data_IF_863797138580
#
_entry.id   IF_863797138580
#
_cell.length_a   1.000
_cell.length_b   1.000
_cell.length_c   1.000
_cell.angle_alpha   90.00
_cell.angle_beta   90.00
_cell.angle_gamma   90.00
#
_symmetry.space_group_name_H-M   'P 1'
#
loop_
_entity.id
_entity.type
_entity.pdbx_description
1 polymer ?
#
# COMPACT_ATOMS: atom_id res chain seq x y z
N UNK A 1 -42.21 -14.17 -12.63
CA UNK A 1 -41.36 -14.49 -13.40
C UNK A 1 -39.80 -13.64 -13.09
N UNK A 2 -38.63 -14.04 -13.17
CA UNK A 2 -37.66 -13.06 -12.88
C UNK A 2 -37.27 -12.64 -14.83
N UNK A 3 -37.37 -11.11 -15.09
CA UNK A 3 -36.99 -10.67 -16.11
C UNK A 3 -35.06 -10.98 -15.75
N UNK A 4 -34.62 -11.77 -16.53
CA UNK A 4 -33.21 -12.31 -16.18
C UNK A 4 -32.64 -11.54 -18.05
N UNK A 5 -31.74 -10.30 -17.35
CA UNK A 5 -31.53 -9.69 -18.19
C UNK A 5 -30.30 -10.57 -18.98
N UNK A 6 -30.47 -10.56 -20.51
CA UNK A 6 -29.25 -11.10 -21.34
C UNK A 6 -28.58 -9.92 -21.71
N UNK A 7 -26.97 -10.80 -22.10
CA UNK A 7 -25.94 -9.68 -22.70
C UNK A 7 -24.79 -10.38 -23.59
N UNK A 8 -24.46 -10.02 -24.17
CA UNK A 8 -23.38 -10.54 -24.62
C UNK A 8 -21.70 -11.34 -24.20
N UNK A 9 -21.27 -12.49 -24.09
CA UNK A 9 -20.13 -12.86 -23.76
C UNK A 9 -18.94 -11.94 -24.17
N UNK A 10 -18.25 -11.84 -23.34
CA UNK A 10 -17.52 -10.01 -23.52
C UNK A 10 -16.25 -10.97 -24.04
N UNK A 11 -15.90 -12.29 -24.13
CA UNK A 11 -14.91 -13.54 -24.83
C UNK A 11 -15.56 -14.11 -25.97
N UNK A 12 -16.51 -14.49 -26.50
CA UNK A 12 -17.52 -15.16 -27.80
C UNK A 12 -18.49 -14.12 -28.26
N UNK A 13 -18.96 -13.10 -27.75
CA UNK A 13 -20.07 -12.87 -28.71
C UNK A 13 -21.35 -13.07 -27.89
N UNK A 14 -21.18 -14.39 -27.96
CA UNK A 14 -23.04 -15.32 -27.58
C UNK A 14 -23.93 -14.55 -26.82
N UNK A 15 -25.15 -14.37 -26.46
CA UNK A 15 -25.78 -14.21 -25.52
C UNK A 15 -25.93 -15.16 -24.99
N UNK A 16 -25.83 -14.44 -23.22
CA UNK A 16 -25.76 -15.13 -21.96
C UNK A 16 -26.65 -14.53 -20.77
N UNK A 17 -26.86 -15.29 -19.78
CA UNK A 17 -27.93 -14.34 -18.50
C UNK A 17 -26.78 -13.74 -18.00
N UNK A 18 -27.33 -12.53 -17.42
CA UNK A 18 -25.95 -11.78 -16.88
C UNK A 18 -25.61 -12.02 -15.36
N UNK A 19 -26.39 -12.90 -15.06
CA UNK A 19 -26.32 -13.52 -13.74
C UNK A 19 -25.48 -14.92 -13.90
N UNK A 20 -24.92 -15.73 -14.47
CA UNK A 20 -24.57 -16.63 -14.85
C UNK A 20 -22.78 -16.79 -14.59
N UNK A 21 -22.67 -17.30 -14.07
CA UNK A 21 -20.71 -17.15 -13.52
C UNK A 21 -20.19 -17.16 -14.37
N UNK A 22 -20.50 -18.50 -15.48
CA UNK A 22 -19.32 -18.53 -16.59
C UNK A 22 -19.92 -18.32 -18.28
N UNK A 23 -19.82 -18.71 -18.88
CA UNK A 23 -20.12 -19.07 -20.28
C UNK A 23 -20.68 -20.36 -20.38
N UNK A 24 -21.64 -20.47 -20.64
CA UNK A 24 -21.47 -21.83 -21.24
C UNK A 24 -21.14 -22.59 -22.60
N UNK A 25 -20.70 -21.47 -23.78
CA UNK A 25 -20.24 -21.76 -24.59
C UNK A 25 -18.26 -21.62 -25.21
N UNK A 26 -18.17 -20.72 -23.57
CA UNK A 26 -16.37 -21.19 -23.86
C UNK A 26 -16.15 -20.42 -22.61
N UNK A 27 -16.68 -21.38 -21.68
CA UNK A 27 -16.11 -21.36 -20.40
C UNK A 27 -15.76 -20.06 -19.59
N UNK A 28 -15.46 -19.07 -20.00
CA UNK A 28 -15.16 -17.47 -20.13
C UNK A 28 -16.30 -17.05 -18.15
N UNK A 29 -15.15 -16.56 -17.67
CA UNK A 29 -15.58 -16.09 -16.30
C UNK A 29 -16.46 -15.10 -16.05
N UNK A 30 -17.49 -14.77 -15.73
CA UNK A 30 -18.60 -13.94 -15.94
C UNK A 30 -18.42 -12.62 -14.88
N UNK A 31 -16.92 -11.84 -14.35
CA UNK A 31 -16.36 -11.04 -13.69
C UNK A 31 -17.98 -10.08 -13.57
N UNK A 32 -18.41 -9.84 -12.23
CA UNK A 32 -19.12 -9.19 -12.07
C UNK A 32 -18.70 -7.49 -12.07
N UNK A 33 -19.33 -6.80 -12.66
CA UNK A 33 -18.80 -4.98 -12.54
C UNK A 33 -18.17 -4.24 -11.84
N UNK A 34 -17.16 -3.90 -11.78
CA UNK A 34 -16.99 -3.42 -10.40
C UNK A 34 -17.79 -2.66 -9.89
N UNK A 35 -17.87 -1.61 -10.58
CA UNK A 35 -19.27 0.01 -10.13
C UNK A 35 -20.46 -0.53 -10.03
N UNK A 36 -20.39 -2.08 -9.49
CA UNK A 36 -21.80 -2.21 -8.49
C UNK A 36 -21.29 -2.88 -7.04
N UNK A 37 -19.74 -2.53 -6.59
CA UNK A 37 -19.79 -2.80 -5.39
C UNK A 37 -19.87 -1.11 -4.72
N UNK A 38 -20.77 -1.08 -3.55
CA UNK A 38 -20.98 0.29 -3.17
C UNK A 38 -19.27 1.05 -2.41
N UNK A 39 -18.86 0.95 -2.36
CA UNK A 39 -17.32 1.02 -2.46
C UNK A 39 -16.60 1.70 -3.66
N UNK A 40 -16.86 1.38 -4.60
CA UNK A 40 -16.60 2.49 -5.79
C UNK A 40 -17.44 3.68 -5.47
N UNK A 41 -19.03 3.86 -5.20
CA UNK A 41 -19.67 4.89 -5.12
C UNK A 41 -19.15 5.77 -3.97
N UNK A 42 -18.37 5.30 -2.98
CA UNK A 42 -17.87 5.99 -1.72
C UNK A 42 -16.24 6.59 -2.33
N UNK A 43 -15.27 5.80 -3.33
CA UNK A 43 -14.30 6.38 -3.99
C UNK A 43 -14.77 7.44 -4.98
N UNK A 44 -15.80 7.76 -5.67
CA UNK A 44 -16.27 8.14 -6.77
C UNK A 44 -16.60 9.83 -5.64
N UNK A 45 -17.46 9.64 -4.56
CA UNK A 45 -17.93 10.58 -3.54
C UNK A 45 -16.75 11.36 -3.27
N UNK A 46 -15.71 10.66 -2.42
CA UNK A 46 -14.47 11.71 -1.75
C UNK A 46 -13.69 12.05 -3.31
N UNK A 47 -13.49 11.69 -4.52
CA UNK A 47 -12.96 12.16 -5.43
C UNK A 47 -13.77 13.48 -6.15
N UNK A 48 -15.21 13.36 -6.01
CA UNK A 48 -16.05 15.02 -6.28
C UNK A 48 -15.79 16.14 -5.09
N UNK A 49 -15.47 15.55 -3.65
CA UNK A 49 -15.37 16.41 -2.47
C UNK A 49 -14.07 17.24 -2.89
N UNK A 50 -13.07 16.22 -3.57
CA UNK A 50 -11.68 17.07 -3.10
C UNK A 50 -11.03 17.68 -4.74
N UNK A 51 -12.21 17.64 -5.65
CA UNK A 51 -12.40 18.69 -6.91
C UNK A 51 -13.53 19.76 -6.05
N UNK A 52 -14.16 19.58 -5.43
CA UNK A 52 -15.59 20.84 -5.46
C UNK A 52 -14.80 21.69 -4.18
N UNK A 53 -13.46 21.26 -3.52
CA UNK A 53 -13.12 22.12 -2.32
C UNK A 53 -11.87 23.35 -3.08
N UNK A 54 -12.04 23.06 -4.23
CA UNK A 54 -10.89 23.43 -4.98
C UNK A 54 -11.38 25.64 -4.79
N UNK A 55 -11.81 26.46 -3.85
CA UNK A 55 -12.26 27.35 -4.05
C UNK A 55 -11.04 28.39 -3.56
N UNK A 56 -9.93 29.14 -4.45
CA UNK A 56 -8.86 29.80 -4.06
C UNK A 56 -9.10 31.04 -5.19
N UNK A 57 -9.15 32.51 -5.30
CA UNK A 57 -9.36 33.45 -5.97
C UNK A 57 -8.22 34.12 -6.78
N UNK A 58 -8.68 34.08 -8.17
CA UNK A 58 -7.62 35.19 -8.90
C UNK A 58 -6.85 36.30 -8.60
N UNK A 59 -5.65 36.26 -8.64
CA UNK A 59 -5.05 36.79 -9.61
C UNK A 59 -3.99 36.82 -10.68
N UNK A 60 -4.47 37.89 -11.64
CA UNK A 60 -3.58 37.26 -12.99
C UNK A 60 -3.27 38.99 -13.33
N UNK A 61 -1.94 39.07 -13.52
CA UNK A 61 -1.45 40.26 -14.08
C UNK A 61 -0.62 39.60 -14.88
N UNK A 62 -0.27 40.30 -16.29
CA UNK A 62 0.79 40.25 -17.70
C UNK A 62 1.78 41.68 -17.28
N UNK A 63 2.97 41.11 -17.04
CA UNK A 63 3.66 42.30 -17.97
C UNK A 63 4.84 42.16 -18.57
N UNK A 64 5.11 42.35 -19.48
CA UNK A 64 5.95 41.83 -20.78
C UNK A 64 7.31 43.03 -20.90
N UNK A 65 8.64 42.15 -20.77
CA UNK A 65 9.59 42.32 -21.76
C UNK A 65 10.73 41.62 -21.61
N UNK A 66 11.17 40.76 -23.34
CA UNK A 66 12.87 41.10 -23.24
C UNK A 66 13.40 42.40 -23.26
N UNK A 67 14.75 41.99 -23.40
CA UNK A 67 15.57 41.48 -24.58
C UNK A 67 16.58 40.38 -23.77
N UNK A 68 17.16 39.62 -24.50
CA UNK A 68 18.66 39.58 -25.27
C UNK A 68 19.51 39.82 -24.49
N UNK A 69 20.67 39.30 -24.28
CA UNK A 69 21.77 38.60 -25.53
C UNK A 69 22.62 37.53 -25.36
N UNK A 70 22.22 36.57 -26.12
CA UNK A 70 23.52 35.46 -26.53
C UNK A 70 24.77 35.39 -25.99
N UNK A 71 25.25 33.84 -25.68
CA UNK A 71 26.37 33.84 -26.59
C UNK A 71 26.53 32.37 -25.88
N UNK A 72 26.58 30.67 -26.15
CA UNK A 72 27.55 30.06 -27.05
C UNK A 72 29.03 29.68 -26.65
N UNK A 73 29.73 28.85 -26.82
CA UNK A 73 29.85 27.79 -27.09
C UNK A 73 30.70 26.43 -26.60
N UNK A 74 31.02 25.44 -26.76
CA UNK A 74 31.50 24.79 -27.79
C UNK A 74 32.21 23.57 -27.34
N UNK A 75 31.80 22.32 -27.58
CA UNK A 75 32.22 21.02 -28.44
C UNK A 75 33.15 20.32 -28.18
N UNK A 76 33.04 19.05 -28.87
CA UNK A 76 33.97 18.32 -28.80
C UNK A 76 34.73 17.36 -27.63
N UNK A 77 35.37 16.50 -26.95
CA UNK A 77 35.35 15.37 -28.44
C UNK A 77 36.24 14.08 -27.80
N UNK A 78 36.31 13.14 -28.35
CA UNK A 78 37.05 11.65 -29.22
C UNK A 78 37.65 10.98 -27.64
N UNK A 79 37.24 9.84 -28.35
CA UNK A 79 38.28 8.07 -27.97
C UNK A 79 38.65 7.79 -26.57
N UNK A 80 38.34 6.58 -26.02
CA UNK A 80 38.52 5.18 -25.67
C UNK A 80 39.70 5.25 -25.59
N UNK A 81 40.66 4.79 -24.59
CA UNK A 81 41.59 3.44 -24.45
C UNK A 81 41.64 2.33 -23.73
N UNK A 82 41.90 1.09 -24.71
CA UNK A 82 41.82 -0.10 -23.49
C UNK A 82 43.27 -0.29 -23.02
N UNK A 83 43.22 -0.30 -21.33
CA UNK A 83 44.05 -1.11 -20.46
C UNK A 83 43.99 -2.68 -20.54
N UNK A 84 44.54 -3.38 -21.05
CA UNK A 84 44.62 -4.75 -20.83
C UNK A 84 45.79 -5.16 -19.84
N UNK A 85 45.06 -5.70 -18.53
CA UNK A 85 46.12 -6.12 -17.59
C UNK A 85 45.41 -8.04 -17.68
N UNK A 86 46.44 -8.37 -17.50
CA UNK A 86 46.52 -10.33 -17.15
C UNK A 86 47.26 -10.36 -16.10
N UNK A 87 46.39 -10.95 -15.17
CA UNK A 87 46.57 -11.49 -13.68
C UNK A 87 46.05 -12.66 -13.75
N UNK A 88 47.34 -13.36 -13.32
CA UNK A 88 47.22 -14.95 -12.96
C UNK A 88 46.14 -15.34 -12.39
N UNK A 89 45.51 -16.90 -12.52
CA UNK A 89 44.26 -17.46 -12.08
C UNK A 89 45.00 -17.97 -10.50
N UNK A 90 44.54 -17.02 -9.73
CA UNK A 90 44.84 -17.50 -8.36
C UNK A 90 43.51 -18.29 -7.89
N UNK A 91 43.27 -19.34 -7.88
CA UNK A 91 42.46 -20.42 -7.26
C UNK A 91 41.72 -19.64 -5.75
N UNK A 92 40.88 -19.10 -5.31
CA UNK A 92 39.71 -18.72 -4.75
C UNK A 92 39.76 -20.54 -3.56
N UNK A 93 39.81 -20.75 -2.48
CA UNK A 93 39.32 -21.57 -1.75
C UNK A 93 37.64 -21.38 -2.15
N UNK A 94 36.58 -21.82 -1.98
CA UNK A 94 35.32 -21.46 -1.89
C UNK A 94 34.52 -21.54 0.01
N UNK A 95 34.75 -19.62 0.08
CA UNK A 95 34.23 -19.43 0.86
C UNK A 95 32.85 -19.66 1.20
N UNK A 96 32.68 -20.30 2.20
CA UNK A 96 31.08 -20.88 2.47
C UNK A 96 30.12 -19.23 2.69
N UNK A 97 29.34 -18.80 2.18
CA UNK A 97 28.73 -17.44 2.68
C UNK A 97 27.50 -18.21 3.47
N UNK A 98 27.60 -17.54 4.72
CA UNK A 98 26.48 -17.51 5.64
C UNK A 98 24.72 -16.82 4.36
N UNK A 99 23.53 -17.19 4.51
CA UNK A 99 22.73 -17.10 3.91
C UNK A 99 21.95 -15.17 4.10
N UNK A 100 22.91 -14.71 3.97
CA UNK A 100 22.36 -13.42 3.94
C UNK A 100 21.05 -12.77 3.45
N UNK A 101 20.42 -12.18 4.38
CA UNK A 101 18.95 -11.78 4.47
C UNK A 101 18.81 -10.87 3.10
N UNK A 102 18.03 -11.04 2.45
CA UNK A 102 17.49 -10.68 1.12
C UNK A 102 17.31 -9.02 1.41
N UNK A 103 17.46 -7.96 0.76
CA UNK A 103 17.67 -7.16 0.75
C UNK A 103 16.11 -6.26 1.02
N UNK A 104 15.22 -7.11 0.25
CA UNK A 104 13.50 -7.14 0.18
C UNK A 104 12.64 -7.41 1.62
N UNK A 105 13.78 -8.25 2.38
CA UNK A 105 12.96 -8.76 3.92
C UNK A 105 13.89 -7.70 4.69
N UNK A 106 15.13 -7.04 4.39
CA UNK A 106 15.39 -5.51 5.61
C UNK A 106 14.38 -4.87 4.82
N UNK A 107 14.02 -4.46 3.56
CA UNK A 107 13.28 -3.34 3.37
C UNK A 107 11.48 -4.03 4.22
N UNK A 108 10.84 -4.87 4.37
CA UNK A 108 10.02 -5.17 4.83
C UNK A 108 10.14 -4.86 6.27
N UNK A 109 11.19 -5.24 7.03
CA UNK A 109 11.69 -5.44 8.28
C UNK A 109 11.73 -3.20 8.63
N UNK A 110 12.44 -2.31 8.09
CA UNK A 110 12.24 -1.03 8.47
C UNK A 110 10.50 -0.12 8.07
N UNK A 111 9.89 -0.76 7.42
CA UNK A 111 9.05 -0.40 7.25
C UNK A 111 7.82 -0.93 7.93
N UNK A 112 7.67 -2.53 8.45
CA UNK A 112 7.43 -2.52 9.70
C UNK A 112 7.39 -1.82 11.10
N UNK A 113 8.87 -1.57 11.15
CA UNK A 113 9.49 -0.56 12.38
C UNK A 113 8.11 0.94 12.53
N UNK A 114 8.48 1.32 10.79
CA UNK A 114 7.73 2.48 10.45
C UNK A 114 6.32 2.60 10.83
N UNK A 115 5.46 1.40 10.72
CA UNK A 115 3.92 1.07 11.22
C UNK A 115 3.79 0.88 12.67
N UNK A 116 4.69 0.29 13.03
CA UNK A 116 4.48 0.45 14.62
C UNK A 116 5.20 1.90 15.11
N UNK A 117 5.85 2.24 15.08
CA UNK A 117 6.53 3.66 15.77
C UNK A 117 5.59 4.81 15.41
N UNK A 118 5.07 4.90 13.95
CA UNK A 118 4.44 5.90 13.62
C UNK A 118 3.35 5.77 14.01
N UNK A 119 2.54 4.85 13.34
CA UNK A 119 1.16 4.30 13.05
C UNK A 119 0.71 3.61 14.17
N UNK A 120 1.37 3.04 15.06
CA UNK A 120 1.15 2.49 16.29
C UNK A 120 0.01 1.39 16.13
N UNK A 121 0.32 0.34 14.99
CA UNK A 121 -0.63 -0.56 14.31
C UNK A 121 -0.41 -2.13 14.97
N UNK A 122 -1.45 -2.61 15.15
CA UNK A 122 -1.10 -4.08 15.35
C UNK A 122 -0.04 -5.04 14.40
N UNK A 123 0.25 -6.54 15.26
CA UNK A 123 0.84 -7.21 14.44
C UNK A 123 0.35 -7.44 13.10
N UNK A 124 -0.97 -8.16 13.31
CA UNK A 124 -1.76 -8.24 12.24
C UNK A 124 -2.10 -7.13 10.69
N UNK A 125 -2.09 -6.09 12.09
CA UNK A 125 -2.15 -4.81 11.10
C UNK A 125 -0.81 -4.28 9.85
N UNK A 126 -0.09 -4.63 10.55
CA UNK A 126 1.20 -4.27 9.55
C UNK A 126 1.80 -5.39 9.00
N UNK A 127 0.85 -6.66 8.93
CA UNK A 127 1.16 -7.95 7.76
C UNK A 127 0.34 -7.47 6.34
N UNK A 128 -0.54 -7.39 6.99
CA UNK A 128 -1.87 -7.02 6.26
C UNK A 128 -1.15 -5.92 5.07
N UNK A 129 -0.40 -4.36 5.79
CA UNK A 129 -0.38 -3.43 4.98
C UNK A 129 1.06 -3.58 4.56
N UNK A 130 2.23 -4.59 5.05
CA UNK A 130 3.09 -4.57 4.35
C UNK A 130 2.81 -5.52 3.22
N UNK A 131 1.91 -6.40 3.03
CA UNK A 131 1.54 -7.91 1.68
C UNK A 131 -0.04 -6.88 0.69
N UNK A 132 -0.45 -5.93 1.13
CA UNK A 132 -1.44 -5.18 0.20
C UNK A 132 -1.72 -4.82 -0.58
N UNK A 133 -2.17 -5.38 -1.77
CA UNK A 133 -1.93 -4.26 -3.02
C UNK A 133 -2.25 -3.00 -3.50
N UNK A 134 -2.42 -2.37 -1.83
CA UNK A 134 -2.47 -0.92 -1.98
C UNK A 134 -1.40 -0.43 -0.79
N UNK A 135 -0.61 -1.23 -0.53
CA UNK A 135 0.33 -0.95 0.51
C UNK A 135 1.50 -1.30 -0.26
N UNK A 136 2.99 -1.66 0.48
CA UNK A 136 3.91 -1.83 0.33
C UNK A 136 4.11 -3.06 -0.93
N UNK A 137 3.33 -4.26 -0.58
CA UNK A 137 3.54 -4.87 -1.67
C UNK A 137 4.48 -6.29 -1.57
N UNK A 138 5.10 -6.25 -0.56
CA UNK A 138 6.22 -7.24 -0.25
C UNK A 138 5.63 -8.50 -0.07
N UNK A 139 6.18 -9.80 -0.68
CA UNK A 139 5.98 -10.76 -0.40
C UNK A 139 5.92 -11.65 0.61
N UNK A 140 5.00 -12.54 1.20
CA UNK A 140 4.12 -12.73 2.51
C UNK A 140 5.69 -13.32 2.97
N UNK A 141 6.51 -13.95 2.82
CA UNK A 141 7.72 -14.73 3.35
C UNK A 141 8.48 -13.28 4.23
N UNK A 142 8.92 -12.10 3.20
CA UNK A 142 9.38 -11.02 3.67
C UNK A 142 8.61 -10.13 4.45
N UNK A 143 7.76 -10.35 4.10
CA UNK A 143 6.50 -9.40 5.07
C UNK A 143 6.43 -10.40 6.62
N UNK A 144 6.38 -11.94 6.81
CA UNK A 144 6.69 -12.24 7.64
C UNK A 144 7.96 -12.49 8.54
N UNK A 145 8.86 -12.43 7.55
CA UNK A 145 10.43 -12.28 8.15
C UNK A 145 10.36 -10.98 8.83
N UNK A 146 9.79 -9.58 8.03
CA UNK A 146 9.89 -8.55 9.00
C UNK A 146 9.06 -8.66 10.41
N UNK A 147 7.85 -8.98 10.81
CA UNK A 147 7.06 -9.54 11.55
C UNK A 147 7.51 -10.31 12.70
N UNK A 148 7.93 -11.29 12.47
CA UNK A 148 8.79 -11.82 13.52
C UNK A 148 10.12 -11.51 14.04
N UNK A 149 10.54 -10.00 13.55
CA UNK A 149 12.33 -9.81 13.52
C UNK A 149 11.96 -8.36 13.81
N UNK A 150 10.61 -8.04 13.89
CA UNK A 150 9.95 -6.61 15.08
C UNK A 150 10.24 -6.54 15.96
N UNK A 151 10.79 -5.85 16.68
CA UNK A 151 11.03 -5.47 18.25
C UNK A 151 10.02 -4.47 18.44
N UNK A 152 9.10 -4.89 18.83
CA UNK A 152 7.56 -3.66 18.96
C UNK A 152 6.88 -4.62 20.18
N UNK A 153 6.44 -3.19 21.37
CA UNK A 153 5.42 -3.79 22.32
C UNK A 153 3.66 -3.17 21.67
N UNK A 154 3.56 -3.94 21.05
CA UNK A 154 2.17 -4.11 20.41
C UNK A 154 0.83 -3.69 21.44
N UNK A 155 1.32 -3.65 23.04
CA UNK A 155 0.10 -3.45 24.01
C UNK A 155 0.37 -2.15 23.85
N UNK A 156 1.67 -1.20 24.03
CA UNK A 156 1.94 0.29 24.09
C UNK A 156 0.72 0.97 22.51
N UNK A 157 1.43 0.21 21.48
CA UNK A 157 1.18 0.08 20.42
C UNK A 157 -0.74 0.23 20.01
N UNK A 158 -1.36 -0.72 21.31
CA UNK A 158 -2.40 -0.71 21.47
C UNK A 158 -3.28 0.58 21.85
N UNK A 159 -2.18 0.91 23.62
CA UNK A 159 -2.26 1.97 23.83
C UNK A 159 -2.45 3.65 23.54
N UNK A 160 -1.42 4.04 22.74
CA UNK A 160 -1.61 5.07 21.41
C UNK A 160 -2.41 4.98 20.60
N UNK A 161 -3.35 3.90 20.30
CA UNK A 161 -4.15 4.10 18.96
C UNK A 161 -5.94 4.46 19.94
N UNK A 162 -5.35 3.26 21.36
CA UNK A 162 -7.10 3.85 22.12
C UNK A 162 -6.82 5.01 22.67
N UNK A 163 -5.70 6.17 22.68
CA UNK A 163 -5.48 7.19 22.87
C UNK A 163 -6.29 8.24 22.33
N UNK A 164 -5.85 7.95 20.75
CA UNK A 164 -6.83 8.69 19.65
C UNK A 164 -8.05 8.95 19.14
N UNK A 165 -8.22 7.46 19.63
CA UNK A 165 -9.90 7.50 18.92
C UNK A 165 -10.37 7.51 20.51
N UNK A 166 -10.05 7.66 21.61
CA UNK A 166 -10.44 8.29 22.92
C UNK A 166 -10.37 9.57 23.23
N UNK A 167 -9.43 10.20 23.37
CA UNK A 167 -9.47 11.83 23.03
C UNK A 167 -9.53 12.38 22.14
N UNK A 168 -8.86 12.33 21.03
CA UNK A 168 -9.19 12.76 19.55
C UNK A 168 -10.65 12.51 19.00
N UNK A 169 -10.97 11.49 18.96
CA UNK A 169 -12.48 10.76 18.31
C UNK A 169 -13.29 10.47 19.18
N UNK A 170 -12.92 11.15 20.95
CA UNK A 170 -14.37 11.50 21.79
C UNK A 170 -14.90 9.82 21.76
N UNK A 171 -14.17 8.92 21.49
CA UNK A 171 -15.22 7.25 21.62
C UNK A 171 -15.39 7.01 22.56
N UNK A 172 -16.34 6.08 23.25
CA UNK A 172 -15.98 5.14 24.74
C UNK A 172 -15.30 4.20 24.98
N UNK A 173 -14.97 4.15 25.79
CA UNK A 173 -14.03 3.01 26.12
C UNK A 173 -14.08 1.49 25.12
N UNK A 174 -15.71 1.46 25.79
CA UNK A 174 -16.47 0.22 24.93
C UNK A 174 -16.37 0.31 23.45
N UNK A 175 -16.40 1.51 22.57
CA UNK A 175 -16.25 1.58 21.44
C UNK A 175 -15.00 1.57 20.73
N UNK A 176 -14.00 2.39 21.71
CA UNK A 176 -12.11 2.03 21.53
C UNK A 176 -11.98 0.36 21.40
N UNK A 177 -12.21 0.08 22.39
CA UNK A 177 -12.01 -1.30 22.43
C UNK A 177 -12.27 -2.28 21.36
N UNK A 178 -13.95 -2.42 20.64
CA UNK A 178 -14.89 -2.84 19.72
C UNK A 178 -13.46 -2.57 18.02
N UNK A 179 -12.67 -1.14 18.23
CA UNK A 179 -12.42 -0.79 17.22
C UNK A 179 -11.31 -1.37 17.65
N UNK A 180 -10.52 -1.37 18.23
CA UNK A 180 -9.21 -2.73 18.64
C UNK A 180 -9.30 -3.86 17.74
N UNK A 181 -9.88 -4.17 18.43
CA UNK A 181 -10.06 -5.85 18.26
C UNK A 181 -11.04 -5.81 15.88
N UNK A 182 -11.41 -5.32 15.83
CA UNK A 182 -12.26 -5.27 15.18
C UNK A 182 -11.70 -5.95 13.87
N UNK A 183 -11.82 -6.99 13.03
CA UNK A 183 -11.42 -7.83 12.05
C UNK A 183 -11.28 -6.32 10.42
N UNK A 184 -12.21 -5.43 10.58
CA UNK A 184 -11.68 -4.54 9.54
C UNK A 184 -11.39 -2.80 10.59
N UNK A 185 -10.91 -2.91 11.67
CA UNK A 185 -10.18 -1.84 12.15
C UNK A 185 -8.94 -2.60 12.53
N UNK A 186 -7.82 -1.72 13.80
CA UNK A 186 -7.09 -2.10 14.10
C UNK A 186 -6.38 -3.52 14.25
N UNK A 187 -7.62 -4.67 14.35
CA UNK A 187 -6.90 -5.75 14.20
C UNK A 187 -5.59 -6.17 15.69
N UNK A 188 -6.09 -5.71 16.98
CA UNK A 188 -5.37 -6.14 17.62
C UNK A 188 -5.76 -7.22 18.64
N UNK A 189 -4.93 -8.35 19.73
CA UNK A 189 -5.82 -9.19 20.17
C UNK A 189 -6.77 -9.05 21.55
N UNK A 190 -7.29 -9.59 22.01
CA UNK A 190 -8.06 -8.83 22.96
C UNK A 190 -7.22 -8.63 24.14
N UNK A 191 -6.03 -8.96 24.69
CA UNK A 191 -5.28 -8.92 25.70
C UNK A 191 -4.42 -7.83 25.66
N UNK A 192 -4.39 -7.03 24.46
CA UNK A 192 -3.97 -5.72 23.72
C UNK A 192 -4.81 -4.91 24.09
N UNK A 193 -6.26 -5.05 23.36
CA UNK A 193 -7.05 -4.19 23.70
C UNK A 193 -7.69 -4.16 25.40
N UNK A 194 -7.68 -5.14 25.77
CA UNK A 194 -7.88 -4.77 27.15
C UNK A 194 -6.35 -4.27 28.44
N UNK A 195 -5.66 -4.70 27.87
CA UNK A 195 -4.39 -3.30 28.31
C UNK A 195 -4.46 -2.35 27.99
N UNK A 196 -4.95 -1.40 27.02
CA UNK A 196 -5.18 -0.65 26.36
C UNK A 196 -6.01 -0.03 27.10
N UNK A 197 -7.06 -0.52 27.14
CA UNK A 197 -8.50 0.68 27.68
C UNK A 197 -8.07 0.09 29.50
N UNK A 198 -7.49 -0.67 29.91
CA UNK A 198 -7.14 -0.82 31.35
C UNK A 198 -6.33 0.42 32.11
N UNK A 199 -5.16 1.10 30.58
CA UNK A 199 -4.80 2.16 30.99
C UNK A 199 -4.93 3.69 30.51
N UNK A 200 -6.01 3.50 29.54
CA UNK A 200 -6.70 4.54 29.51
C UNK A 200 -6.55 5.67 30.30
N UNK A 201 -6.77 6.70 30.23
CA UNK A 201 -6.97 8.28 31.69
C UNK A 201 -8.26 8.52 31.21
#
# INVERSE_FOLDING_TARGET
MAKDKMKNCATCGQLIAANCKACPHCGAKNKKPFYKKWWLWVIVAIVIVAIAGGSGDTTADANTKQPETTVQNEEQGTEQKTAKDTEEPKTEEPKTEEPQVPQEYKNALAKAESYSSMMHMSKQGIYDQLTSEYGEKFPADAAQYAIDHLDADYKENALEKAKSYYEDMNMSKDAVRNQLISEYGEKFTAEEADYAIANLK
#
